data_IF_261456822186
#
_entry.id   IF_261456822186
#
_cell.length_a   1.000
_cell.length_b   1.000
_cell.length_c   1.000
_cell.angle_alpha   90.00
_cell.angle_beta   90.00
_cell.angle_gamma   90.00
#
_symmetry.space_group_name_H-M   'P 1'
#
loop_
_entity.id
_entity.type
_entity.pdbx_description
1 polymer ?
#
# COMPACT_ATOMS: atom_id res chain seq x y z
N UNK A 1 14.09 -15.14 -22.32
CA UNK A 1 13.67 -15.15 -21.08
C UNK A 1 13.56 -17.23 -20.67
N UNK A 2 14.11 -17.32 -19.72
CA UNK A 2 13.43 -18.54 -19.10
C UNK A 2 13.22 -18.54 -17.38
N UNK A 3 11.65 -19.58 -17.53
CA UNK A 3 10.66 -19.13 -16.38
C UNK A 3 11.59 -20.59 -15.65
N UNK A 4 11.60 -20.04 -14.20
CA UNK A 4 12.18 -21.20 -13.63
C UNK A 4 11.03 -21.76 -12.44
N UNK A 5 10.57 -23.01 -12.59
CA UNK A 5 9.30 -23.27 -11.84
C UNK A 5 10.08 -24.25 -10.22
N UNK A 6 9.54 -23.62 -9.42
CA UNK A 6 10.40 -24.55 -8.01
C UNK A 6 9.26 -25.41 -7.74
N UNK A 7 9.27 -26.46 -6.87
CA UNK A 7 8.28 -27.93 -6.30
C UNK A 7 8.63 -27.73 -5.07
N UNK A 8 8.16 -27.29 -4.35
CA UNK A 8 8.07 -27.47 -2.46
C UNK A 8 8.07 -28.92 -2.15
N UNK A 9 9.24 -29.63 -1.78
CA UNK A 9 9.21 -31.05 -0.82
C UNK A 9 8.42 -30.58 0.84
N UNK A 10 7.50 -31.60 0.91
CA UNK A 10 6.98 -31.25 2.58
C UNK A 10 8.21 -32.32 3.06
N UNK A 11 8.89 -32.91 2.95
CA UNK A 11 9.43 -33.93 4.07
C UNK A 11 11.00 -32.93 4.51
N UNK A 12 11.11 -32.15 4.05
CA UNK A 12 12.44 -31.66 4.16
C UNK A 12 12.45 -29.94 4.35
N UNK A 13 11.28 -29.74 3.89
CA UNK A 13 10.89 -28.28 4.45
C UNK A 13 11.45 -27.18 3.07
N UNK A 14 12.48 -27.90 2.07
CA UNK A 14 13.40 -27.27 0.91
C UNK A 14 12.33 -27.35 -0.12
N UNK A 15 12.66 -25.95 -0.55
CA UNK A 15 12.75 -26.03 -2.27
C UNK A 15 13.71 -26.20 -2.99
N UNK A 16 13.49 -27.81 -3.96
CA UNK A 16 13.98 -27.61 -4.47
C UNK A 16 14.32 -27.11 -5.97
N UNK A 17 15.36 -26.46 -6.54
CA UNK A 17 15.42 -25.86 -7.88
C UNK A 17 15.99 -26.55 -8.63
N UNK A 18 15.29 -26.81 -10.16
CA UNK A 18 16.11 -27.93 -11.18
C UNK A 18 16.40 -27.00 -11.88
N UNK A 19 17.56 -26.74 -12.27
CA UNK A 19 18.63 -25.98 -13.60
C UNK A 19 18.13 -26.76 -14.11
N UNK A 20 17.42 -26.00 -15.47
CA UNK A 20 17.52 -26.95 -16.87
C UNK A 20 18.82 -26.28 -17.60
N UNK A 21 19.66 -26.95 -17.70
CA UNK A 21 20.65 -26.57 -18.89
C UNK A 21 20.44 -26.44 -20.39
N UNK A 22 20.28 -25.39 -21.10
CA UNK A 22 19.74 -25.75 -22.74
C UNK A 22 21.39 -25.26 -23.02
N UNK A 23 22.00 -26.37 -23.74
CA UNK A 23 22.71 -25.92 -24.63
C UNK A 23 22.74 -25.19 -25.51
N UNK A 24 23.52 -23.98 -25.74
CA UNK A 24 23.45 -23.12 -26.99
C UNK A 24 25.26 -23.46 -27.41
N UNK A 25 25.54 -24.15 -28.38
CA UNK A 25 27.05 -23.99 -28.38
C UNK A 25 27.32 -22.97 -29.38
N UNK A 26 28.10 -21.98 -28.28
CA UNK A 26 28.60 -20.86 -29.24
C UNK A 26 30.33 -21.52 -28.07
N UNK A 27 31.28 -21.51 -29.32
CA UNK A 27 32.50 -21.85 -28.87
C UNK A 27 33.43 -20.75 -28.68
N UNK A 28 33.44 -20.65 -27.50
CA UNK A 28 34.12 -19.40 -27.11
C UNK A 28 35.18 -19.78 -25.85
N UNK A 29 36.26 -20.35 -25.98
CA UNK A 29 37.66 -20.90 -24.84
C UNK A 29 37.79 -19.30 -24.47
N UNK A 30 37.04 -19.09 -22.94
CA UNK A 30 37.29 -17.94 -22.25
C UNK A 30 38.28 -18.90 -21.44
N UNK A 31 39.29 -18.04 -21.60
CA UNK A 31 40.64 -18.29 -20.78
C UNK A 31 39.98 -18.29 -19.19
N UNK A 32 40.28 -19.74 -18.60
CA UNK A 32 39.95 -19.42 -16.75
C UNK A 32 41.36 -19.30 -16.11
N UNK A 33 41.87 -18.33 -16.12
CA UNK A 33 42.97 -17.11 -15.80
C UNK A 33 42.97 -15.64 -15.66
N UNK A 34 42.63 -15.30 -13.95
CA UNK A 34 42.95 -14.05 -13.29
C UNK A 34 41.88 -13.14 -13.74
N UNK A 35 41.17 -13.71 -12.35
CA UNK A 35 39.90 -12.15 -11.65
C UNK A 35 40.54 -12.88 -10.19
N UNK A 36 41.88 -13.06 -9.73
CA UNK A 36 41.65 -12.36 -8.36
C UNK A 36 42.09 -10.75 -7.70
N UNK A 37 40.66 -10.44 -7.73
CA UNK A 37 41.02 -9.13 -6.69
C UNK A 37 40.79 -9.56 -5.64
N UNK A 38 41.57 -9.43 -4.50
CA UNK A 38 41.17 -10.40 -2.81
C UNK A 38 40.06 -9.54 -2.71
N UNK A 39 39.18 -10.44 -2.34
CA UNK A 39 37.95 -10.50 -2.00
C UNK A 39 38.08 -10.86 -0.67
N UNK A 40 38.59 -9.87 0.28
CA UNK A 40 38.52 -10.78 2.12
C UNK A 40 37.33 -11.23 2.38
N UNK A 41 37.63 -12.18 3.41
CA UNK A 41 36.75 -13.12 3.98
C UNK A 41 35.54 -11.82 4.51
N UNK A 42 36.05 -10.50 5.04
CA UNK A 42 35.52 -9.49 5.62
C UNK A 42 34.46 -8.79 5.10
N UNK A 43 34.71 -9.23 3.23
CA UNK A 43 34.10 -8.52 2.68
C UNK A 43 32.47 -9.21 2.31
N UNK A 44 32.77 -10.57 2.63
CA UNK A 44 31.63 -11.53 2.29
C UNK A 44 30.84 -11.43 3.77
N UNK A 45 31.07 -11.19 4.82
CA UNK A 45 30.42 -11.11 6.30
C UNK A 45 29.36 -10.05 6.30
N UNK A 46 29.69 -8.67 5.58
CA UNK A 46 28.76 -7.79 5.13
C UNK A 46 27.23 -8.34 4.47
N UNK A 47 27.47 -8.97 3.29
CA UNK A 47 26.57 -9.70 2.92
C UNK A 47 25.37 -10.32 3.67
N UNK A 48 26.15 -11.03 4.79
CA UNK A 48 25.54 -11.76 5.84
C UNK A 48 24.50 -10.99 6.36
N UNK A 49 24.92 -9.43 6.75
CA UNK A 49 24.28 -8.47 7.69
C UNK A 49 23.04 -7.95 6.78
N UNK A 50 23.21 -7.91 5.39
CA UNK A 50 22.06 -6.97 4.22
C UNK A 50 21.97 -8.46 3.61
N UNK A 51 21.41 -8.93 3.93
CA UNK A 51 20.08 -10.06 3.50
C UNK A 51 19.52 -9.96 2.11
N UNK A 52 19.24 -8.68 1.74
CA UNK A 52 18.86 -8.44 0.29
C UNK A 52 19.38 -7.91 -0.53
N UNK A 53 20.57 -7.89 -0.03
CA UNK A 53 21.57 -7.25 -1.00
C UNK A 53 22.25 -5.90 -0.10
N UNK A 54 22.90 -5.27 -0.89
CA UNK A 54 23.71 -3.97 -1.20
C UNK A 54 23.67 -3.38 -2.43
N UNK A 55 23.27 -1.79 -2.19
CA UNK A 55 22.78 -1.10 -3.08
C UNK A 55 24.87 -1.08 -3.88
N UNK A 56 24.55 -1.34 -5.37
CA UNK A 56 26.08 -1.28 -5.88
C UNK A 56 27.25 0.05 -5.78
N UNK A 57 26.82 1.02 -5.71
CA UNK A 57 27.60 2.47 -5.78
C UNK A 57 27.46 2.49 -3.76
N UNK A 58 26.66 1.90 -2.91
CA UNK A 58 27.30 2.30 -1.31
C UNK A 58 28.47 2.22 -0.97
N UNK A 59 28.55 3.50 0.04
CA UNK A 59 29.45 3.76 0.44
C UNK A 59 30.12 2.87 1.28
N UNK A 60 29.32 1.81 2.14
CA UNK A 60 29.98 0.55 2.93
C UNK A 60 30.45 -0.72 1.66
N UNK A 61 30.22 -0.83 0.25
CA UNK A 61 30.81 -1.96 -0.21
C UNK A 61 32.40 -1.33 -0.93
N UNK A 62 33.05 -2.41 -0.54
CA UNK A 62 34.64 -2.29 -0.85
C UNK A 62 35.12 -1.69 -1.98
N UNK A 63 35.90 -1.40 -2.44
CA UNK A 63 36.34 -0.73 -3.60
C UNK A 63 36.83 -1.94 -5.14
N UNK A 64 37.04 -3.19 -4.22
CA UNK A 64 37.06 -4.53 -4.55
C UNK A 64 35.88 -4.69 -5.81
N UNK A 65 34.51 -4.84 -4.99
CA UNK A 65 33.23 -5.02 -5.33
C UNK A 65 32.91 -4.31 -6.06
N UNK A 66 32.90 -2.84 -6.33
CA UNK A 66 32.63 -2.23 -7.00
C UNK A 66 33.17 -1.84 -8.42
N UNK A 67 34.28 -2.36 -8.46
CA UNK A 67 35.04 -1.97 -9.58
C UNK A 67 34.92 -3.18 -10.73
N UNK A 68 34.32 -4.32 -10.13
CA UNK A 68 33.98 -5.72 -10.96
C UNK A 68 33.02 -5.19 -12.44
N UNK A 69 33.36 -5.43 -13.29
CA UNK A 69 32.35 -5.02 -14.51
C UNK A 69 31.29 -5.60 -14.32
N UNK A 70 30.69 -6.36 -14.05
CA UNK A 70 29.44 -6.69 -13.52
C UNK A 70 28.62 -6.01 -12.51
N UNK A 71 29.37 -5.01 -11.69
CA UNK A 71 28.80 -4.16 -10.86
C UNK A 71 28.92 -2.79 -11.36
N UNK A 72 29.90 -2.38 -12.19
CA UNK A 72 29.80 -1.05 -12.54
C UNK A 72 28.78 -1.08 -14.08
N UNK A 73 28.24 -2.19 -14.56
CA UNK A 73 27.83 -2.23 -15.78
C UNK A 73 25.89 -2.14 -15.36
N UNK A 74 26.12 -1.84 -14.13
CA UNK A 74 24.38 -2.35 -13.21
C UNK A 74 24.23 -0.78 -13.04
N UNK A 75 22.78 -0.53 -13.08
CA UNK A 75 21.83 0.95 -12.60
C UNK A 75 22.39 1.12 -11.19
N UNK A 76 22.30 2.59 -11.19
CA UNK A 76 22.24 2.87 -9.81
C UNK A 76 20.91 2.31 -8.50
N UNK A 77 20.71 1.66 -7.89
CA UNK A 77 19.90 1.32 -6.61
C UNK A 77 20.29 2.19 -5.22
N UNK A 78 18.99 2.74 -5.09
CA UNK A 78 18.84 3.05 -3.92
C UNK A 78 17.71 2.63 -2.93
N UNK A 79 18.75 2.22 -1.72
CA UNK A 79 17.79 1.57 -0.71
C UNK A 79 17.43 2.66 0.51
N UNK A 80 16.07 2.47 0.60
CA UNK A 80 15.25 3.49 1.62
C UNK A 80 14.88 2.69 2.58
N UNK A 81 15.91 3.26 3.79
CA UNK A 81 15.12 2.53 5.14
C UNK A 81 14.54 3.78 5.62
N UNK A 82 13.34 3.73 6.76
CA UNK A 82 12.76 4.63 7.04
C UNK A 82 13.33 4.70 8.55
N UNK A 83 14.22 5.27 9.59
CA UNK A 83 14.84 5.37 10.36
C UNK A 83 14.23 6.49 10.77
N UNK A 84 13.27 6.21 11.82
CA UNK A 84 13.08 7.97 12.77
C UNK A 84 13.14 7.53 14.12
N UNK A 85 13.80 8.12 14.70
CA UNK A 85 14.10 7.67 16.63
C UNK A 85 12.55 8.33 17.61
N UNK A 86 11.90 7.54 18.00
CA UNK A 86 11.01 8.00 18.96
C UNK A 86 11.92 9.08 19.67
N UNK A 87 11.28 10.30 19.55
CA UNK A 87 11.60 11.44 20.77
C UNK A 87 11.11 11.20 22.00
N UNK A 88 11.98 10.88 23.18
CA UNK A 88 11.52 10.75 24.56
C UNK A 88 10.14 11.61 24.90
N UNK A 89 8.77 11.21 25.39
CA UNK A 89 8.06 11.98 25.70
C UNK A 89 8.42 12.24 27.07
N UNK A 90 9.37 13.70 27.26
CA UNK A 90 9.12 13.80 28.74
C UNK A 90 7.99 13.90 29.91
N UNK A 91 8.08 12.91 30.49
CA UNK A 91 6.83 12.98 31.61
C UNK A 91 6.66 13.88 32.56
N UNK A 92 8.09 14.44 33.16
CA UNK A 92 8.15 15.31 34.45
C UNK A 92 8.68 16.80 34.23
N UNK A 93 7.77 17.81 34.53
CA UNK A 93 7.73 19.05 34.63
C UNK A 93 8.29 19.49 35.53
N UNK A 94 9.25 20.52 35.03
CA UNK A 94 10.30 21.05 36.64
C UNK A 94 9.99 22.41 36.72
N UNK A 95 9.53 23.21 38.19
CA UNK A 95 9.33 24.32 38.24
C UNK A 95 10.22 25.03 38.77
N UNK A 96 11.81 25.43 38.24
CA UNK A 96 12.67 26.06 38.78
C UNK A 96 12.58 27.72 38.72
N UNK A 97 12.92 28.17 40.51
CA UNK A 97 13.27 29.12 40.45
C UNK A 97 14.62 29.99 40.14
N UNK A 98 14.75 31.32 40.02
CA UNK A 98 15.82 32.18 39.30
C UNK A 98 17.55 31.29 39.91
N UNK A 99 17.00 31.12 40.96
CA UNK A 99 18.77 30.43 41.73
C UNK A 99 18.89 29.12 41.09
N UNK A 100 17.59 29.05 40.32
CA UNK A 100 18.17 27.43 39.71
C UNK A 100 17.64 26.04 41.02
N UNK A 101 17.19 26.32 41.46
CA UNK A 101 16.32 25.48 42.82
C UNK A 101 14.96 25.02 42.09
N UNK A 102 14.86 23.61 42.34
CA UNK A 102 13.71 23.19 41.70
C UNK A 102 12.30 23.26 43.06
N UNK A 103 11.26 24.32 42.64
CA UNK A 103 10.63 24.03 43.45
C UNK A 103 9.39 23.31 43.63
N UNK A 104 8.73 22.63 42.03
CA UNK A 104 7.91 22.08 42.14
C UNK A 104 8.02 20.81 41.28
N UNK A 105 7.39 19.85 41.32
CA UNK A 105 8.23 18.82 40.08
C UNK A 105 6.36 17.78 40.03
N UNK A 106 6.02 18.28 38.66
CA UNK A 106 4.52 17.03 38.41
C UNK A 106 4.95 16.35 37.04
N UNK A 107 4.12 14.79 37.49
CA UNK A 107 4.50 14.23 36.76
C UNK A 107 3.53 13.60 35.63
N UNK A 108 3.66 14.21 34.55
CA UNK A 108 2.29 14.31 33.52
C UNK A 108 1.98 12.94 32.87
N UNK A 109 2.66 11.96 33.30
CA UNK A 109 2.92 10.75 32.74
C UNK A 109 2.25 10.19 33.90
N UNK A 110 1.82 10.46 35.24
CA UNK A 110 0.79 10.03 36.14
C UNK A 110 -0.46 10.73 36.47
N UNK A 111 -0.83 11.91 35.15
CA UNK A 111 -1.57 12.55 35.26
C UNK A 111 -2.12 13.92 36.53
N UNK A 112 -0.36 13.73 37.01
CA UNK A 112 -0.23 15.06 37.83
C UNK A 112 0.29 16.20 37.17
N UNK A 113 -0.53 17.25 37.06
CA UNK A 113 -0.44 18.74 36.73
C UNK A 113 -0.48 19.31 37.80
N UNK A 114 0.87 20.30 37.77
CA UNK A 114 1.18 21.44 38.48
C UNK A 114 0.43 22.69 37.40
N UNK A 115 -0.43 23.56 38.71
CA UNK A 115 -0.86 24.68 38.27
C UNK A 115 -0.66 25.91 37.32
N UNK A 116 0.66 25.99 37.71
CA UNK A 116 1.54 27.00 36.85
C UNK A 116 2.30 26.33 35.50
N UNK A 117 1.62 25.01 34.84
CA UNK A 117 2.22 24.80 33.61
C UNK A 117 0.69 25.02 32.74
N UNK A 118 0.97 25.32 31.12
CA UNK A 118 0.07 25.61 30.54
C UNK A 118 -0.98 24.46 30.33
N UNK A 119 -1.54 24.35 30.02
CA UNK A 119 -2.83 23.11 29.45
C UNK A 119 -2.24 22.54 28.42
N UNK A 120 -1.71 21.26 28.72
CA UNK A 120 -1.51 19.93 27.95
C UNK A 120 -2.50 20.26 26.42
N UNK A 121 -1.33 20.47 25.26
CA UNK A 121 -1.89 20.20 23.79
C UNK A 121 -3.37 19.44 24.01
N UNK A 122 -4.55 19.51 23.14
CA UNK A 122 -5.61 18.78 22.75
C UNK A 122 -5.07 18.02 22.00
N UNK A 123 -4.80 16.59 22.60
CA UNK A 123 -4.67 15.71 21.70
C UNK A 123 -5.13 15.69 20.11
N UNK A 124 -4.46 15.48 18.90
CA UNK A 124 -5.03 15.76 17.62
C UNK A 124 -6.55 14.53 17.35
N UNK A 125 -7.32 15.25 17.15
CA UNK A 125 -8.53 14.43 17.16
C UNK A 125 -8.58 13.33 15.35
N UNK A 126 -8.77 12.69 15.43
CA UNK A 126 -8.56 11.80 14.49
C UNK A 126 -9.76 11.64 13.44
N UNK A 127 -8.96 11.68 12.70
CA UNK A 127 -9.71 12.08 11.00
C UNK A 127 -10.33 11.11 10.50
N UNK A 128 -11.08 11.09 10.48
CA UNK A 128 -12.13 10.14 9.31
C UNK A 128 -13.00 10.63 8.58
N UNK A 129 -12.36 9.75 7.08
CA UNK A 129 -13.29 9.83 5.73
C UNK A 129 -14.25 8.89 5.37
N UNK A 130 -15.00 8.94 4.21
CA UNK A 130 -15.54 8.05 3.46
C UNK A 130 -15.23 8.37 2.15
N UNK A 131 -14.91 7.02 1.28
CA UNK A 131 -14.65 7.15 0.15
C UNK A 131 -14.98 6.43 -0.81
N UNK A 132 -16.10 7.05 -2.17
CA UNK A 132 -16.63 6.15 -3.11
C UNK A 132 -15.80 5.82 -3.99
N UNK A 133 -15.87 4.73 -4.43
CA UNK A 133 -14.90 4.25 -5.81
C UNK A 133 -15.67 3.47 -6.77
N UNK A 134 -15.77 3.51 -7.90
CA UNK A 134 -16.45 2.77 -9.33
C UNK A 134 -15.35 1.41 -9.57
N UNK A 135 -15.29 0.59 -9.16
CA UNK A 135 -15.16 -0.96 -9.59
C UNK A 135 -14.81 -0.64 -10.94
N UNK A 136 -13.11 -1.27 -10.94
CA UNK A 136 -12.55 -1.33 -12.08
C UNK A 136 -11.88 0.33 -12.35
N UNK A 137 -11.65 1.28 -11.24
CA UNK A 137 -11.73 2.77 -11.88
C UNK A 137 -10.28 2.76 -10.69
N UNK A 138 -9.12 3.42 -11.06
CA UNK A 138 -8.08 3.51 -10.32
C UNK A 138 -8.44 4.43 -8.50
N UNK A 139 -7.92 4.10 -7.69
CA UNK A 139 -8.34 4.87 -5.65
C UNK A 139 -7.24 4.96 -5.61
N UNK A 140 -7.12 6.55 -4.96
CA UNK A 140 -5.77 6.76 -4.23
C UNK A 140 -6.41 7.08 -3.02
N UNK A 141 -5.56 6.16 -2.08
CA UNK A 141 -6.25 6.72 -0.84
C UNK A 141 -4.80 7.63 0.25
N UNK A 142 -5.06 8.91 0.73
CA UNK A 142 -4.07 9.63 1.54
C UNK A 142 -4.57 9.48 2.66
N UNK A 143 -3.27 9.80 3.62
CA UNK A 143 -3.82 9.67 5.40
C UNK A 143 -4.56 11.15 5.76
N UNK A 144 -6.06 11.33 6.09
CA UNK A 144 -6.96 12.16 6.41
C UNK A 144 -6.04 12.80 7.20
N UNK A 145 -5.61 12.37 8.42
CA UNK A 145 -5.05 13.30 9.77
C UNK A 145 -3.72 13.28 9.75
N UNK A 146 -2.73 14.13 10.60
CA UNK A 146 -1.20 13.92 10.86
C UNK A 146 -1.33 14.39 12.12
N UNK A 147 -0.61 13.75 13.16
CA UNK A 147 -0.27 13.99 14.66
C UNK A 147 0.71 14.87 14.46
N UNK A 148 1.13 15.86 13.75
CA UNK A 148 1.94 17.00 13.55
C UNK A 148 3.36 16.41 13.62
N UNK A 149 3.31 15.12 14.01
CA UNK A 149 5.00 14.50 13.66
C UNK A 149 5.28 13.98 12.09
N UNK A 150 7.07 14.30 12.07
CA UNK A 150 7.62 13.31 10.97
C UNK A 150 7.66 12.30 11.36
N UNK A 151 7.15 11.58 11.88
CA UNK A 151 6.88 9.98 12.03
C UNK A 151 6.15 8.94 10.97
N UNK A 152 6.71 8.51 10.50
CA UNK A 152 6.29 7.74 9.13
C UNK A 152 5.22 6.88 9.20
N UNK A 153 3.94 7.07 7.92
CA UNK A 153 2.58 6.36 8.40
C UNK A 153 2.48 4.99 8.17
N UNK A 154 2.08 4.16 8.78
CA UNK A 154 2.12 2.76 8.93
C UNK A 154 0.48 2.78 8.89
N UNK A 155 0.14 1.84 7.71
CA UNK A 155 -0.80 1.62 7.10
C UNK A 155 -1.60 0.16 7.57
N UNK A 156 -2.73 0.14 8.24
CA UNK A 156 -3.23 -0.79 8.03
C UNK A 156 -4.82 -0.97 7.01
N UNK A 157 -4.96 -2.46 7.18
CA UNK A 157 -6.65 -2.51 6.66
C UNK A 157 -7.51 -3.76 7.20
N UNK A 158 -8.43 -3.03 7.90
CA UNK A 158 -9.19 -3.68 9.03
C UNK A 158 -8.17 -3.85 10.04
N UNK A 159 -7.54 -5.33 10.78
CA UNK A 159 -6.71 -5.30 11.64
C UNK A 159 -5.43 -5.59 11.77
N UNK A 160 -5.20 -5.78 10.40
CA UNK A 160 -3.81 -5.94 9.96
C UNK A 160 -2.68 -4.97 9.41
N UNK A 161 -1.57 -4.97 9.66
CA UNK A 161 -0.40 -4.22 9.67
C UNK A 161 -0.44 -4.47 8.05
N UNK A 162 -0.56 -3.35 6.97
CA UNK A 162 0.16 -3.19 5.64
C UNK A 162 1.41 -3.33 5.06
N UNK A 163 1.87 -4.79 4.95
CA UNK A 163 3.12 -5.23 4.50
C UNK A 163 3.68 -4.26 3.29
N UNK A 164 4.20 -3.38 2.25
CA UNK A 164 4.26 -2.64 1.47
C UNK A 164 4.22 -3.99 0.12
N UNK A 165 5.38 -4.58 0.91
CA UNK A 165 6.33 -5.95 -0.89
C UNK A 165 5.28 -7.09 -1.02
N UNK A 166 4.35 -7.57 0.66
CA UNK A 166 3.81 -8.64 0.57
C UNK A 166 2.03 -8.07 -0.37
N UNK A 167 1.65 -7.25 -0.11
CA UNK A 167 0.82 -6.63 -0.52
C UNK A 167 0.75 -6.26 -2.38
N UNK A 168 2.28 -6.14 -2.76
CA UNK A 168 2.32 -5.56 -3.98
C UNK A 168 2.65 -7.41 -4.80
N UNK A 169 3.02 -8.50 -3.92
CA UNK A 169 2.91 -9.98 -4.33
C UNK A 169 1.73 -10.25 -4.01
N UNK A 170 0.74 -10.17 -3.29
CA UNK A 170 -0.45 -10.84 -3.60
C UNK A 170 -1.52 -10.21 -4.31
N UNK A 171 -1.72 -8.79 -4.88
CA UNK A 171 -2.34 -8.28 -5.53
C UNK A 171 -1.81 -8.00 -6.89
N UNK A 172 -0.62 -8.77 -7.60
CA UNK A 172 0.46 -8.96 -8.75
C UNK A 172 0.31 -7.51 -9.24
N UNK A 173 1.13 -6.31 -8.07
CA UNK A 173 1.30 -5.27 -8.62
C UNK A 173 0.18 -4.02 -8.45
N UNK A 174 -1.21 -4.63 -8.27
CA UNK A 174 -2.50 -3.85 -8.51
C UNK A 174 -2.23 -2.65 -7.36
N UNK A 175 -1.66 -2.86 -6.28
CA UNK A 175 -1.97 -2.53 -4.96
C UNK A 175 -0.52 -1.80 -4.64
N UNK A 176 -0.01 -0.79 -4.59
CA UNK A 176 0.99 -0.36 -3.87
C UNK A 176 0.79 0.79 -3.33
N UNK A 177 2.12 0.89 -2.13
CA UNK A 177 2.42 2.06 -1.17
C UNK A 177 3.25 2.77 -1.93
N UNK A 178 3.20 4.17 -1.93
CA UNK A 178 4.02 4.88 -2.43
C UNK A 178 5.44 5.64 -1.69
N UNK A 179 6.39 6.00 -1.86
CA UNK A 179 7.26 6.83 -1.38
C UNK A 179 6.18 8.19 -0.34
N UNK A 180 5.70 8.71 -1.18
CA UNK A 180 4.52 9.68 -0.19
C UNK A 180 3.80 9.06 1.04
N UNK A 181 4.05 8.13 0.77
CA UNK A 181 2.83 7.12 2.06
C UNK A 181 1.49 6.92 2.22
N UNK A 182 1.38 7.15 0.11
CA UNK A 182 -0.02 6.73 -0.56
C UNK A 182 -0.20 5.41 -0.68
N UNK A 183 -1.60 4.72 -0.56
CA UNK A 183 -1.96 3.47 -1.03
C UNK A 183 -2.32 3.79 -2.61
N UNK A 184 -1.56 3.41 -3.42
CA UNK A 184 -2.52 3.39 -5.14
C UNK A 184 -2.89 1.99 -5.05
N UNK A 185 -4.43 1.85 -5.56
CA UNK A 185 -5.33 0.83 -6.49
C UNK A 185 -5.34 1.10 -7.57
N UNK A 186 -4.47 0.40 -8.41
CA UNK A 186 -4.44 0.70 -10.31
C UNK A 186 -6.02 0.28 -10.79
N UNK A 187 -6.57 -0.71 -10.43
CA UNK A 187 -8.03 -1.50 -10.79
C UNK A 187 -8.35 -2.16 -9.38
N UNK A 188 -9.67 -1.25 -8.68
CA UNK A 188 -10.68 -1.32 -7.78
C UNK A 188 -11.29 -2.68 -7.69
N UNK A 189 -11.78 -3.40 -6.99
CA UNK A 189 -12.35 -4.82 -7.06
C UNK A 189 -13.03 -4.81 -5.69
N UNK A 190 -14.59 -5.17 -5.68
CA UNK A 190 -15.60 -5.39 -4.41
C UNK A 190 -14.57 -5.60 -3.08
N UNK A 191 -13.84 -6.41 -3.85
CA UNK A 191 -13.38 -7.02 -2.22
C UNK A 191 -11.81 -5.70 -1.78
N UNK A 192 -11.95 -4.76 -2.38
CA UNK A 192 -10.62 -3.50 -1.35
C UNK A 192 -11.83 -2.93 -0.62
N UNK A 193 -13.12 -3.13 -0.61
CA UNK A 193 -13.92 -2.58 0.22
C UNK A 193 -13.80 -2.77 1.51
N UNK A 194 -13.04 -1.75 2.54
CA UNK A 194 -12.44 -2.13 4.12
C UNK A 194 -12.37 -0.86 4.54
N UNK A 195 -11.60 -0.76 6.16
CA UNK A 195 -11.44 0.75 6.81
C UNK A 195 -9.52 0.33 6.11
N UNK A 196 -9.37 1.38 5.89
CA UNK A 196 -7.75 1.76 6.15
C UNK A 196 -7.37 2.79 7.21
N UNK A 197 -6.73 2.35 7.80
CA UNK A 197 -6.01 2.94 8.93
C UNK A 197 -4.80 3.98 8.78
N UNK A 198 -4.28 5.06 9.31
CA UNK A 198 -3.02 5.46 9.31
C UNK A 198 -2.48 5.66 10.48
N UNK A 199 -1.69 4.95 10.95
CA UNK A 199 -0.80 5.41 12.18
C UNK A 199 0.42 5.87 12.22
N UNK A 200 0.72 6.71 13.39
CA UNK A 200 1.60 7.22 13.38
C UNK A 200 2.18 7.85 14.77
N UNK A 201 3.76 6.52 15.40
CA UNK A 201 4.03 6.60 16.52
C UNK A 201 3.23 5.33 17.43
N UNK A 202 2.28 4.69 16.68
CA UNK A 202 1.48 3.59 17.64
C UNK A 202 0.02 4.07 17.68
N UNK A 203 0.06 5.72 17.29
CA UNK A 203 -0.88 6.52 18.11
C UNK A 203 -2.00 6.16 16.13
N UNK A 204 -3.44 6.39 16.64
CA UNK A 204 -4.19 6.49 15.22
C UNK A 204 -3.88 7.71 14.63
N UNK A 205 -3.98 8.23 13.60
CA UNK A 205 -3.69 9.60 12.77
C UNK A 205 -4.76 9.89 11.81
N UNK A 206 -6.15 8.38 11.49
CA UNK A 206 -6.77 8.75 10.74
C UNK A 206 -7.67 7.35 9.93
N UNK A 207 -8.42 7.44 9.71
CA UNK A 207 -9.46 6.63 9.44
C UNK A 207 -10.13 6.51 7.68
N UNK A 208 -9.95 6.18 7.29
CA UNK A 208 -10.95 6.05 6.06
C UNK A 208 -11.56 4.71 5.69
N UNK A 209 -12.41 5.02 5.42
CA UNK A 209 -13.40 3.46 5.05
C UNK A 209 -13.73 3.54 3.39
N UNK A 210 -13.24 2.49 2.66
CA UNK A 210 -13.66 2.79 1.29
C UNK A 210 -14.90 1.75 0.81
N UNK A 211 -15.44 2.16 0.24
CA UNK A 211 -16.79 1.32 -0.26
C UNK A 211 -16.58 1.74 -2.17
N UNK A 212 -16.41 0.63 -2.21
CA UNK A 212 -16.66 0.53 -3.49
C UNK A 212 -17.46 -0.38 -4.41
N UNK A 213 -18.16 0.35 -4.99
CA UNK A 213 -19.40 0.34 -5.79
C UNK A 213 -19.32 -0.07 -7.27
N UNK A 214 -20.28 -1.09 -7.75
CA UNK A 214 -20.79 -1.31 -8.94
C UNK A 214 -21.35 -0.26 -9.68
N UNK A 215 -20.78 0.13 -10.40
CA UNK A 215 -21.21 1.27 -11.58
C UNK A 215 -21.86 -0.20 -12.47
N UNK A 216 -23.18 0.13 -12.60
CA UNK A 216 -24.34 -0.66 -13.87
C UNK A 216 -24.09 0.42 -14.48
N UNK A 217 -23.53 0.71 -15.67
CA UNK A 217 -23.24 1.52 -16.63
C UNK A 217 -24.48 1.06 -17.77
N UNK A 218 -25.63 1.21 -17.47
CA UNK A 218 -27.11 0.46 -18.52
C UNK A 218 -26.56 1.27 -19.84
N UNK A 219 -26.16 0.90 -20.33
CA UNK A 219 -26.36 1.87 -21.97
C UNK A 219 -27.80 1.49 -22.69
N UNK A 220 -28.64 1.57 -22.58
CA UNK A 220 -30.34 1.50 -22.64
C UNK A 220 -29.88 2.15 -24.53
N UNK A 221 -30.27 1.31 -25.10
CA UNK A 221 -29.87 1.93 -26.39
C UNK A 221 -31.53 3.11 -26.48
N UNK A 222 -31.35 3.79 -27.16
CA UNK A 222 -32.41 4.72 -27.47
C UNK A 222 -33.88 3.77 -28.23
N UNK A 223 -33.08 3.14 -29.31
CA UNK A 223 -34.10 2.22 -30.02
C UNK A 223 -35.23 1.28 -29.04
N UNK A 224 -34.41 0.84 -28.26
CA UNK A 224 -35.13 -0.28 -27.24
C UNK A 224 -36.21 0.36 -26.31
N UNK A 225 -35.49 1.44 -26.23
CA UNK A 225 -36.96 2.45 -25.27
C UNK A 225 -37.90 2.80 -25.99
N UNK A 226 -37.76 3.71 -27.24
CA UNK A 226 -38.76 3.83 -28.26
C UNK A 226 -39.69 2.62 -28.71
N UNK A 227 -39.18 1.59 -28.59
CA UNK A 227 -39.96 0.08 -29.11
C UNK A 227 -40.86 0.23 -28.13
N UNK A 228 -40.06 -0.33 -26.72
CA UNK A 228 -40.81 -0.51 -25.27
C UNK A 228 -42.03 0.49 -25.55
N UNK A 229 -42.25 1.52 -25.64
CA UNK A 229 -43.18 2.81 -25.45
C UNK A 229 -44.27 2.91 -26.64
N UNK A 230 -43.77 2.04 -27.84
CA UNK A 230 -44.77 2.17 -28.71
C UNK A 230 -45.61 0.72 -28.69
N UNK A 231 -44.84 0.13 -27.63
CA UNK A 231 -45.67 -1.67 -27.32
C UNK A 231 -46.81 -0.71 -26.41
N UNK A 232 -46.62 -0.03 -25.56
CA UNK A 232 -47.31 0.08 -24.38
C UNK A 232 -48.33 1.23 -24.85
N UNK A 233 -48.25 2.19 -25.57
CA UNK A 233 -49.05 3.10 -26.63
C UNK A 233 -49.87 2.31 -27.30
N UNK A 234 -49.53 1.02 -27.76
CA UNK A 234 -50.52 0.33 -28.91
C UNK A 234 -51.71 -0.69 -28.14
N UNK A 235 -51.13 -0.98 -26.73
CA UNK A 235 -52.25 -2.23 -25.31
C UNK A 235 -52.92 -0.74 -25.13
N UNK A 236 -52.62 0.01 -24.94
CA UNK A 236 -53.59 1.58 -24.48
C UNK A 236 -54.84 1.67 -25.21
N UNK A 237 -54.09 2.08 -26.42
CA UNK A 237 -54.79 2.54 -28.14
C UNK A 237 -55.77 1.04 -28.60
N UNK A 238 -55.37 -0.28 -27.90
CA UNK A 238 -56.34 -1.55 -28.19
C UNK A 238 -57.30 -1.12 -27.16
N UNK A 239 -57.08 -1.55 -26.30
CA UNK A 239 -57.89 -1.22 -24.61
C UNK A 239 -58.88 -0.17 -25.03
N UNK A 240 -58.96 0.55 -25.27
CA UNK A 240 -59.66 1.69 -25.33
C UNK A 240 -60.89 1.90 -26.74
N UNK A 241 -59.98 1.28 -27.67
CA UNK A 241 -60.91 0.69 -28.83
C UNK A 241 -61.91 -0.61 -28.32
N UNK A 242 -61.28 -1.19 -28.20
CA UNK A 242 -62.52 -2.03 -27.57
C UNK A 242 -63.21 -1.76 -26.45
N UNK A 243 -63.17 -1.08 -25.38
CA UNK A 243 -64.19 0.06 -24.50
C UNK A 243 -64.78 0.35 -25.09
N UNK A 244 -64.70 1.37 -25.98
CA UNK A 244 -65.73 2.48 -26.81
C UNK A 244 -66.18 1.89 -27.90
N UNK A 245 -65.45 0.95 -28.69
CA UNK A 245 -66.07 0.52 -30.24
C UNK A 245 -66.94 -0.52 -29.66
N UNK A 246 -66.92 -2.01 -28.13
CA UNK A 246 -67.08 -2.63 -28.59
C UNK A 246 -68.14 -2.80 -27.27
N UNK A 247 -68.78 -1.40 -26.77
CA UNK A 247 -70.18 -1.07 -26.32
C UNK A 247 -70.96 -1.20 -27.73
N UNK A 248 -70.49 -1.20 -28.95
CA UNK A 248 -72.06 -1.01 -30.07
C UNK A 248 -72.10 -2.12 -30.55
N UNK A 249 -71.67 -3.49 -30.32
CA UNK A 249 -71.89 -4.86 -30.42
C UNK A 249 -73.01 -5.81 -29.45
N UNK A 250 -72.81 -4.55 -28.42
CA UNK A 250 -74.05 -5.10 -27.26
C UNK A 250 -75.57 -4.59 -27.70
N UNK A 251 -76.33 -4.81 -28.83
CA UNK A 251 -77.38 -4.22 -29.24
C UNK A 251 -78.07 -5.40 -29.03
N UNK A 252 -78.92 -6.33 -28.50
CA UNK A 252 -80.02 -7.14 -28.41
C UNK A 252 -80.26 -8.24 -29.68
#
# INVERSE_FOLDING_TARGET
MNAIGSRFDPRTGLFKFQMGVISAASNSTVNETEFTSEVTPVDLELFTVFKYGIPCRSHILSPAVKNLPQVIARKNEIMIGYCKVECPKEGVFELIDKDGKVIEKANNSAGIYSLMQELPPLEPDVARILIYAAKGKPVVLSCPGNLNTDAPILWQIGDKNLIPDLIVAESKGRIYVSISDKIYIKIAKLADSNVYSCWQQKELAGVIRLVIEKKFEMHFNHHIMLMGLLIILSVFLYVFTKAFFGRKYAKV
#
